data_IF_229147627801
#
_entry.id   IF_229147627801
#
_cell.length_a   1.000
_cell.length_b   1.000
_cell.length_c   1.000
_cell.angle_alpha   90.00
_cell.angle_beta   90.00
_cell.angle_gamma   90.00
#
_symmetry.space_group_name_H-M   'P 1'
#
loop_
_entity.id
_entity.type
_entity.pdbx_description
1 polymer ?
#
# COMPACT_ATOMS: atom_id res chain seq x y z
N UNK A 1 -13.47 -1.03 3.91
CA UNK A 1 -13.97 0.43 4.82
C UNK A 1 -12.99 1.57 5.36
N UNK A 2 -11.44 1.31 5.01
CA UNK A 2 -10.79 2.56 5.52
C UNK A 2 -10.97 3.82 4.23
N UNK A 3 -10.88 3.36 2.97
CA UNK A 3 -11.33 3.63 2.36
C UNK A 3 -12.65 4.73 2.22
N UNK A 4 -14.14 3.85 2.35
CA UNK A 4 -15.23 4.44 2.61
C UNK A 4 -15.56 5.53 3.67
N UNK A 5 -14.56 5.48 4.88
CA UNK A 5 -14.47 6.29 5.66
C UNK A 5 -14.11 7.65 5.68
N UNK A 6 -13.16 7.77 4.78
CA UNK A 6 -12.67 8.89 4.41
C UNK A 6 -13.97 10.32 3.82
N UNK A 7 -14.62 9.76 3.35
CA UNK A 7 -16.01 10.38 2.79
C UNK A 7 -17.14 10.56 3.78
N UNK A 8 -16.96 9.67 4.96
CA UNK A 8 -18.04 9.48 5.88
C UNK A 8 -17.86 10.60 7.01
N UNK A 9 -16.32 10.61 7.29
CA UNK A 9 -15.86 11.46 7.92
C UNK A 9 -15.55 13.18 7.84
N UNK A 10 -15.38 13.06 6.30
CA UNK A 10 -15.54 14.51 5.46
C UNK A 10 -17.04 15.33 5.99
N UNK A 11 -17.86 14.34 5.65
CA UNK A 11 -19.61 14.86 5.93
C UNK A 11 -19.65 15.33 7.00
N UNK A 12 -19.40 14.21 8.51
CA UNK A 12 -20.17 14.20 9.52
C UNK A 12 -19.15 15.51 10.18
N UNK A 13 -17.88 15.66 10.41
CA UNK A 13 -16.66 16.48 10.87
C UNK A 13 -16.73 18.21 9.84
N UNK A 14 -17.23 17.65 8.55
CA UNK A 14 -17.23 19.24 8.01
C UNK A 14 -15.70 19.55 7.49
N UNK A 15 -15.01 18.39 7.33
CA UNK A 15 -13.55 18.21 6.42
C UNK A 15 -13.69 18.69 5.67
N UNK A 16 -12.71 19.75 4.70
CA UNK A 16 -12.00 19.42 3.72
C UNK A 16 -11.55 17.81 2.95
N UNK A 17 -11.94 18.17 1.67
CA UNK A 17 -11.42 16.50 1.06
C UNK A 17 -9.52 16.40 1.51
N UNK A 18 -8.62 17.33 1.91
CA UNK A 18 -7.46 17.22 2.32
C UNK A 18 -6.83 16.90 3.72
N UNK A 19 -8.11 17.13 4.33
CA UNK A 19 -8.48 17.03 6.05
C UNK A 19 -8.70 15.36 6.15
N UNK A 20 -10.02 15.00 5.64
CA UNK A 20 -10.03 14.02 5.08
C UNK A 20 -8.90 12.72 4.88
N UNK A 21 -8.14 13.04 4.20
CA UNK A 21 -6.57 12.07 4.02
C UNK A 21 -5.79 11.57 4.88
N UNK A 22 -6.04 12.59 6.23
CA UNK A 22 -5.65 11.73 7.22
C UNK A 22 -5.74 11.14 7.66
N UNK A 23 -7.18 10.18 7.54
CA UNK A 23 -7.48 8.49 7.76
C UNK A 23 -6.28 7.85 6.93
N UNK A 24 -5.82 8.07 5.53
CA UNK A 24 -4.97 7.02 4.73
C UNK A 24 -4.10 7.05 5.45
N UNK A 25 -3.39 8.91 5.85
CA UNK A 25 -2.09 8.81 6.48
C UNK A 25 -2.16 8.18 7.66
N UNK A 26 -2.76 7.89 8.71
CA UNK A 26 -2.91 6.96 10.18
C UNK A 26 -3.24 5.60 9.59
N UNK A 27 -3.68 5.27 8.63
CA UNK A 27 -3.68 3.73 8.07
C UNK A 27 -1.93 3.73 7.48
N UNK A 28 -1.65 4.05 6.45
CA UNK A 28 -0.28 3.59 6.41
C UNK A 28 0.80 4.31 7.49
N UNK A 29 0.53 5.17 7.61
CA UNK A 29 1.26 5.28 9.57
C UNK A 29 1.88 4.13 9.67
N UNK A 30 0.81 3.44 10.08
CA UNK A 30 0.68 2.20 11.21
C UNK A 30 1.55 1.54 10.44
N UNK A 31 1.32 0.92 9.19
CA UNK A 31 1.88 -0.16 8.29
C UNK A 31 3.53 0.39 8.46
N UNK A 32 4.13 1.75 7.92
CA UNK A 32 5.52 2.26 8.35
C UNK A 32 6.07 1.66 9.47
N UNK A 33 5.15 2.09 10.60
CA UNK A 33 5.96 2.15 11.91
C UNK A 33 6.20 0.57 12.07
N UNK A 34 5.29 -0.34 11.87
CA UNK A 34 5.71 -1.25 12.93
C UNK A 34 5.92 -2.09 11.31
N UNK A 35 6.84 -2.10 10.22
CA UNK A 35 7.02 -2.94 9.39
C UNK A 35 8.40 -3.59 9.58
N UNK A 36 9.51 -2.71 10.58
CA UNK A 36 9.94 -3.27 11.03
C UNK A 36 10.51 -3.70 11.95
N UNK A 37 9.42 -3.17 13.06
CA UNK A 37 9.35 -4.01 14.69
C UNK A 37 8.22 -5.54 14.75
N UNK A 38 7.51 -4.92 13.32
CA UNK A 38 6.67 -6.60 13.47
C UNK A 38 7.81 -7.77 13.10
N UNK A 39 8.95 -7.61 11.96
CA UNK A 39 9.68 -8.65 11.27
C UNK A 39 10.28 -8.89 12.49
N UNK A 40 11.11 -7.81 13.45
CA UNK A 40 12.06 -8.03 14.58
C UNK A 40 11.27 -9.22 15.46
N UNK A 41 10.29 -8.72 16.00
CA UNK A 41 9.10 -9.54 17.33
C UNK A 41 8.93 -11.07 16.20
N UNK A 42 8.43 -11.13 14.93
CA UNK A 42 8.46 -12.71 14.54
C UNK A 42 9.76 -13.37 14.74
N UNK A 43 10.66 -12.77 14.67
CA UNK A 43 11.84 -14.20 14.86
C UNK A 43 11.88 -14.19 16.52
N UNK A 44 11.65 -13.38 17.10
CA UNK A 44 11.75 -13.50 19.17
C UNK A 44 10.10 -14.40 19.14
N UNK A 45 9.13 -14.91 19.02
CA UNK A 45 7.79 -15.31 18.91
C UNK A 45 7.21 -16.59 18.20
N UNK A 46 8.38 -16.62 17.22
CA UNK A 46 7.94 -17.08 15.88
C UNK A 46 7.07 -16.93 14.72
N UNK A 47 6.34 -17.79 14.33
CA UNK A 47 5.48 -17.65 13.53
C UNK A 47 3.98 -17.45 13.94
N UNK A 48 3.34 -18.33 15.17
CA UNK A 48 2.54 -18.75 15.88
C UNK A 48 2.30 -17.13 16.63
N UNK A 49 3.39 -16.96 17.31
CA UNK A 49 3.69 -15.48 18.39
C UNK A 49 3.13 -14.64 17.53
N UNK A 50 3.51 -14.13 16.75
CA UNK A 50 3.75 -12.81 15.39
C UNK A 50 2.37 -12.65 14.97
N UNK A 51 1.64 -14.10 14.44
CA UNK A 51 0.43 -14.16 14.53
C UNK A 51 -0.67 -13.64 15.37
N UNK A 52 -0.72 -14.46 16.44
CA UNK A 52 -1.21 -13.93 17.50
C UNK A 52 -1.10 -12.64 17.49
N UNK A 53 0.29 -11.78 18.75
CA UNK A 53 0.23 -10.67 18.57
C UNK A 53 -0.54 -9.65 17.52
N UNK A 54 -0.15 -9.98 16.06
CA UNK A 54 -0.80 -8.99 15.27
C UNK A 54 -2.35 -8.98 14.99
N UNK A 55 -2.75 -10.24 15.31
CA UNK A 55 -4.54 -10.51 15.66
C UNK A 55 -4.58 -9.48 17.06
N UNK A 56 -4.35 -9.54 17.95
CA UNK A 56 -4.67 -9.04 19.34
C UNK A 56 -4.30 -7.50 18.73
N UNK A 57 -3.40 -6.88 18.22
CA UNK A 57 -3.22 -5.34 17.94
C UNK A 57 -4.41 -4.63 17.12
N UNK A 58 -4.70 -6.13 16.03
CA UNK A 58 -6.16 -5.66 15.22
C UNK A 58 -7.45 -5.58 16.54
N UNK A 59 -7.74 -6.21 17.13
CA UNK A 59 -8.55 -6.47 18.26
C UNK A 59 -8.81 -5.13 19.22
N UNK A 60 -7.24 -4.62 19.71
CA UNK A 60 -6.93 -3.37 20.55
C UNK A 60 -7.94 -2.37 19.77
N UNK A 61 -7.18 -2.12 18.16
CA UNK A 61 -7.81 -1.02 17.64
C UNK A 61 -9.06 -1.13 17.13
N UNK A 62 -9.14 -1.98 16.92
CA UNK A 62 -11.00 -2.00 16.63
C UNK A 62 -12.30 -2.33 17.57
N UNK A 63 -11.75 -2.28 18.82
CA UNK A 63 -12.35 -2.04 20.52
C UNK A 63 -12.35 -0.70 20.57
N UNK A 64 -10.83 0.05 20.30
CA UNK A 64 -10.78 1.71 20.27
C UNK A 64 -11.85 2.22 20.03
N UNK A 65 -12.53 2.05 18.59
CA UNK A 65 -13.63 2.76 18.09
C UNK A 65 -14.40 2.49 18.87
N UNK A 66 -14.95 1.75 20.11
CA UNK A 66 -15.96 2.03 21.25
C UNK A 66 -15.77 3.49 21.95
N UNK A 67 -14.82 3.77 22.50
CA UNK A 67 -14.68 5.18 23.15
C UNK A 67 -14.12 5.82 22.31
N UNK A 68 -13.31 5.59 21.00
CA UNK A 68 -13.50 6.83 19.85
C UNK A 68 -14.28 7.31 19.45
N UNK A 69 -15.97 6.73 19.55
CA UNK A 69 -17.21 7.28 18.98
C UNK A 69 -17.85 8.10 20.46
N UNK A 70 -17.31 8.08 21.32
CA UNK A 70 -17.36 8.58 22.59
C UNK A 70 -17.05 9.88 22.88
N UNK A 71 -15.97 10.13 22.65
CA UNK A 71 -14.89 10.83 22.31
C UNK A 71 -15.46 11.96 21.30
N UNK A 72 -15.59 11.44 20.02
CA UNK A 72 -16.57 12.38 19.02
C UNK A 72 -15.51 13.37 18.63
N UNK A 73 -14.02 12.64 18.42
CA UNK A 73 -12.82 13.58 17.82
C UNK A 73 -12.11 12.70 16.67
N UNK A 74 -11.57 13.62 16.09
CA UNK A 74 -11.08 13.29 14.11
C UNK A 74 -9.74 12.26 15.19
N UNK A 75 -8.71 12.94 15.88
CA UNK A 75 -7.80 11.91 16.31
C UNK A 75 -8.01 10.71 16.97
N UNK A 76 -8.98 10.16 17.58
CA UNK A 76 -9.44 9.27 18.53
C UNK A 76 -9.53 8.35 17.28
N UNK A 77 -10.08 8.33 16.11
CA UNK A 77 -10.42 7.65 14.81
C UNK A 77 -9.28 7.30 13.95
N UNK A 78 -8.72 8.32 14.19
CA UNK A 78 -6.79 8.32 13.51
C UNK A 78 -5.99 7.40 14.21
N UNK A 79 -6.20 7.52 15.88
CA UNK A 79 -5.32 6.53 16.38
C UNK A 79 -5.82 4.90 16.17
N UNK A 80 -7.60 5.09 16.26
CA UNK A 80 -7.90 3.47 16.01
C UNK A 80 -7.36 2.92 14.27
N UNK A 81 -7.55 3.64 13.16
CA UNK A 81 -7.27 3.39 12.41
C UNK A 81 -5.57 2.95 11.93
N UNK A 82 -4.72 3.70 13.08
CA UNK A 82 -3.06 3.41 13.07
C UNK A 82 -3.12 1.85 13.30
N UNK A 83 -3.84 1.81 15.05
CA UNK A 83 -3.91 0.76 15.72
C UNK A 83 -4.00 -0.92 14.83
N UNK A 84 -4.97 -0.87 14.07
CA UNK A 84 -5.20 -1.33 13.12
C UNK A 84 -4.53 -2.04 12.04
N UNK A 85 -3.96 -0.78 11.52
CA UNK A 85 -2.63 -0.67 10.68
C UNK A 85 -1.40 -1.71 10.56
N UNK A 86 -1.42 -0.91 12.11
CA UNK A 86 -0.40 -1.61 12.96
C UNK A 86 -0.20 -3.34 13.44
N UNK A 87 -1.30 -4.09 13.53
CA UNK A 87 -1.34 -5.52 13.61
C UNK A 87 -1.65 -5.97 11.77
N UNK A 88 -2.22 -5.29 11.02
CA UNK A 88 -1.91 -5.96 9.70
C UNK A 88 -0.61 -6.19 9.34
N UNK A 89 -0.02 -5.03 9.55
CA UNK A 89 1.71 -5.43 9.38
C UNK A 89 2.44 -6.37 9.63
N UNK A 90 1.78 -6.84 10.87
CA UNK A 90 2.56 -7.82 11.83
C UNK A 90 1.70 -9.20 11.01
N UNK A 91 0.42 -9.57 10.52
CA UNK A 91 -0.13 -10.10 10.15
C UNK A 91 0.58 -10.23 8.49
N UNK A 92 0.87 -9.52 7.74
CA UNK A 92 1.55 -9.57 6.49
C UNK A 92 3.39 -9.91 6.51
N UNK A 93 3.85 -9.61 7.65
CA UNK A 93 5.31 -9.52 7.86
C UNK A 93 5.27 -11.06 8.35
N UNK A 94 4.52 -11.64 8.73
CA UNK A 94 4.44 -13.04 9.21
C UNK A 94 3.39 -14.03 8.91
N UNK A 95 2.09 -13.74 8.56
CA UNK A 95 1.38 -15.15 7.92
C UNK A 95 1.84 -14.90 6.35
N UNK A 96 2.40 -14.24 5.53
CA UNK A 96 2.95 -14.36 4.10
C UNK A 96 3.96 -15.50 3.98
N UNK A 97 4.95 -15.04 4.56
CA UNK A 97 6.30 -16.00 4.95
C UNK A 97 5.79 -17.47 5.31
N UNK A 98 4.95 -17.59 6.58
CA UNK A 98 4.84 -18.55 6.97
C UNK A 98 3.59 -19.77 5.98
N UNK A 99 3.03 -19.14 5.05
CA UNK A 99 2.54 -19.42 3.97
C UNK A 99 2.65 -20.30 2.98
N UNK A 100 4.46 -19.32 2.83
CA UNK A 100 5.40 -20.63 1.61
C UNK A 100 5.82 -21.10 2.32
N UNK A 101 6.10 -21.89 3.38
CA UNK A 101 6.64 -22.90 4.06
C UNK A 101 5.88 -23.87 4.88
N UNK A 102 4.39 -23.67 5.08
CA UNK A 102 3.44 -24.60 5.32
C UNK A 102 3.51 -25.87 3.75
N UNK A 103 4.17 -26.62 3.60
CA UNK A 103 3.97 -28.00 2.37
C UNK A 103 5.28 -27.71 1.61
N UNK A 104 4.88 -28.70 0.38
CA UNK A 104 5.87 -28.97 -0.50
C UNK A 104 6.14 -27.47 -1.15
N UNK A 105 7.35 -27.30 -1.59
CA UNK A 105 7.94 -25.88 -1.72
C UNK A 105 7.53 -25.51 -3.36
N UNK A 106 6.93 -26.62 -4.41
CA UNK A 106 6.39 -26.15 -5.82
C UNK A 106 5.24 -25.69 -5.65
N UNK A 107 3.96 -25.68 -4.73
CA UNK A 107 2.76 -25.04 -4.50
C UNK A 107 2.81 -23.55 -3.44
N UNK A 108 4.26 -22.88 -3.13
CA UNK A 108 4.56 -21.85 -2.32
C UNK A 108 3.72 -20.63 -3.06
N UNK A 109 4.06 -20.53 -4.26
CA UNK A 109 3.33 -19.67 -4.83
C UNK A 109 1.57 -19.73 -5.22
N UNK A 110 1.48 -20.76 -5.23
CA UNK A 110 -0.19 -20.62 -5.60
C UNK A 110 -0.74 -20.91 -3.69
N UNK A 111 -0.06 -21.30 -3.02
CA UNK A 111 -0.61 -20.94 -1.44
C UNK A 111 -0.53 -19.47 -1.28
N UNK A 112 0.11 -18.38 -1.39
CA UNK A 112 0.48 -16.86 -1.55
C UNK A 112 -0.84 -16.44 -2.65
N UNK A 113 -0.99 -17.03 -3.50
CA UNK A 113 -2.58 -16.44 -4.60
C UNK A 113 -3.34 -16.78 -4.10
N UNK A 114 -3.64 -18.07 -3.23
CA UNK A 114 -4.57 -17.99 -2.64
C UNK A 114 -4.89 -17.25 -1.55
N UNK A 115 -4.11 -17.27 -0.55
CA UNK A 115 -4.16 -16.29 0.63
C UNK A 115 -4.56 -15.06 0.13
N UNK A 116 -3.58 -14.65 -0.65
CA UNK A 116 -4.20 -12.98 -1.49
C UNK A 116 -5.61 -13.26 -2.25
N UNK A 117 -5.98 -14.13 -2.69
CA UNK A 117 -7.27 -14.05 -3.59
C UNK A 117 -8.42 -13.79 -2.17
N UNK A 118 -8.25 -14.62 -1.17
CA UNK A 118 -8.71 -14.52 0.49
C UNK A 118 -8.70 -13.00 1.08
N UNK A 119 -7.69 -12.01 0.78
CA UNK A 119 -7.61 -11.12 1.05
C UNK A 119 -8.68 -9.89 0.34
N UNK A 120 -8.34 -10.17 -1.01
CA UNK A 120 -9.39 -9.46 -1.91
C UNK A 120 -10.75 -9.77 -1.67
N UNK A 121 -11.29 -11.08 -1.12
CA UNK A 121 -12.87 -11.02 -0.40
C UNK A 121 -13.36 -9.94 0.01
N UNK A 122 -11.92 -10.08 1.43
CA UNK A 122 -12.57 -8.63 2.39
C UNK A 122 -12.52 -7.51 1.71
N UNK A 123 -11.76 -7.37 0.46
CA UNK A 123 -12.21 -5.67 0.04
C UNK A 123 -13.47 -5.67 -0.50
N UNK A 124 -13.82 -6.60 -0.93
CA UNK A 124 -15.21 -6.41 -1.34
C UNK A 124 -16.21 -6.25 -0.68
N UNK A 125 -16.61 -6.73 0.70
CA UNK A 125 -17.49 -6.59 1.84
C UNK A 125 -17.23 -5.29 2.36
N UNK A 126 -15.83 -5.06 2.89
CA UNK A 126 -15.49 -3.67 3.13
C UNK A 126 -16.53 -2.55 2.90
N UNK A 127 -16.68 -2.23 1.89
CA UNK A 127 -17.91 -0.70 1.25
C UNK A 127 -18.76 -1.30 1.10
N UNK A 128 -19.56 -2.88 1.14
CA UNK A 128 -21.10 -2.98 1.54
C UNK A 128 -21.11 -2.94 2.56
N UNK A 129 -20.05 -3.10 4.08
CA UNK A 129 -19.96 -2.89 5.51
C UNK A 129 -20.74 -1.39 5.52
N UNK A 130 -19.29 -0.59 4.92
CA UNK A 130 -19.65 1.18 4.90
C UNK A 130 -20.97 1.51 4.56
N UNK A 131 -21.37 0.51 3.39
CA UNK A 131 -22.62 0.75 2.92
C UNK A 131 -23.98 0.99 4.19
N UNK A 132 -23.86 -0.02 4.61
CA UNK A 132 -24.43 -0.64 5.87
C UNK A 132 -24.53 0.47 7.53
N UNK A 133 -23.61 0.64 7.44
CA UNK A 133 -23.27 1.26 9.06
C UNK A 133 -22.54 2.51 9.20
N UNK A 134 -22.23 3.11 8.05
CA UNK A 134 -21.54 4.73 7.95
C UNK A 134 -22.93 5.22 6.99
N UNK A 135 -23.72 5.09 6.13
CA UNK A 135 -24.32 6.16 5.56
C UNK A 135 -26.01 5.70 6.08
N UNK A 136 -26.02 4.73 6.99
CA UNK A 136 -27.60 5.04 7.48
C UNK A 136 -27.96 6.12 8.32
N UNK A 137 -29.50 5.94 7.90
CA UNK A 137 -29.85 6.89 8.33
C UNK A 137 -31.17 6.25 9.08
N UNK A 138 -31.92 7.63 9.95
CA UNK A 138 -32.66 7.24 10.67
C UNK A 138 -34.27 7.61 10.24
N UNK A 139 -35.08 7.55 10.87
CA UNK A 139 -36.66 7.38 9.58
C UNK A 139 -36.81 8.85 9.52
N UNK A 140 -36.15 10.01 10.69
CA UNK A 140 -36.48 10.97 9.94
C UNK A 140 -35.57 11.60 8.82
N UNK A 141 -34.89 11.18 8.58
CA UNK A 141 -33.27 11.34 7.28
C UNK A 141 -32.53 12.14 7.73
N UNK A 142 -32.61 11.67 9.27
CA UNK A 142 -30.83 12.13 10.03
C UNK A 142 -29.86 10.85 9.83
N UNK A 143 -28.50 11.25 9.53
CA UNK A 143 -27.38 10.17 9.81
C UNK A 143 -27.29 9.87 10.70
N UNK A 144 -27.00 8.52 10.75
CA UNK A 144 -26.89 7.24 12.13
C UNK A 144 -25.61 7.36 12.12
N UNK A 145 -24.56 7.88 11.22
CA UNK A 145 -23.19 7.07 10.76
C UNK A 145 -22.15 7.23 11.81
N UNK A 146 -22.65 8.11 12.67
CA UNK A 146 -21.50 8.54 13.54
C UNK A 146 -21.69 7.93 14.37
N UNK A 147 -23.10 7.50 15.09
CA UNK A 147 -23.34 6.83 16.07
C UNK A 147 -22.87 5.09 16.18
N UNK A 148 -22.85 4.84 14.70
CA UNK A 148 -23.08 3.42 14.00
C UNK A 148 -21.72 3.29 13.74
N UNK A 149 -20.77 3.86 13.95
CA UNK A 149 -19.22 3.62 13.18
C UNK A 149 -18.69 2.65 14.27
N UNK A 150 -18.92 2.51 15.52
CA UNK A 150 -18.01 1.71 16.11
C UNK A 150 -18.45 0.00 16.04
N UNK A 151 -19.84 -0.22 15.70
CA UNK A 151 -20.60 -1.30 15.52
C UNK A 151 -19.29 -2.74 14.46
N UNK A 152 -19.49 -2.16 13.06
CA UNK A 152 -17.98 -2.68 12.29
C UNK A 152 -17.42 -3.38 13.06
N UNK A 153 -16.21 -2.11 13.62
CA UNK A 153 -15.12 -2.47 13.76
C UNK A 153 -14.75 -3.35 15.37
N UNK A 154 -15.94 -3.23 15.88
CA UNK A 154 -16.00 -4.46 17.35
C UNK A 154 -16.66 -5.82 16.56
N UNK A 155 -17.51 -5.63 14.97
CA UNK A 155 -17.54 -7.31 14.74
C UNK A 155 -16.52 -7.66 14.34
N UNK A 156 -15.22 -7.14 13.59
CA UNK A 156 -14.02 -7.64 13.05
C UNK A 156 -13.56 -7.63 14.15
N UNK A 157 -13.23 -7.10 15.64
CA UNK A 157 -12.31 -7.43 16.88
C UNK A 157 -12.86 -8.63 17.51
N UNK A 158 -14.49 -8.95 17.35
CA UNK A 158 -15.17 -10.16 17.63
C UNK A 158 -14.00 -11.13 16.69
N UNK A 159 -14.56 -11.19 15.77
CA UNK A 159 -13.74 -12.32 14.82
C UNK A 159 -12.60 -12.35 14.62
N UNK A 160 -11.43 -11.41 15.19
CA UNK A 160 -10.25 -11.62 15.25
C UNK A 160 -9.89 -12.12 16.59
N UNK A 161 -10.68 -12.12 17.69
CA UNK A 161 -10.70 -12.41 18.94
C UNK A 161 -10.65 -14.41 18.86
N UNK A 162 -11.51 -14.20 18.04
CA UNK A 162 -11.99 -15.68 17.76
C UNK A 162 -11.02 -16.86 16.97
N UNK A 163 -10.45 -15.81 15.80
CA UNK A 163 -9.11 -16.21 15.66
C UNK A 163 -8.14 -16.18 15.97
N UNK A 164 -7.71 -15.32 17.40
CA UNK A 164 -7.01 -15.99 18.30
C UNK A 164 -6.94 -16.95 19.13
N UNK A 165 -8.12 -17.38 19.31
CA UNK A 165 -8.50 -18.74 20.29
C UNK A 165 -8.00 -20.07 19.20
N UNK A 166 -8.26 -19.37 17.79
CA UNK A 166 -8.09 -20.83 16.86
C UNK A 166 -6.07 -20.95 16.74
N UNK A 167 -5.84 -20.22 16.47
CA UNK A 167 -4.21 -19.91 16.86
C UNK A 167 -3.80 -20.63 17.80
N UNK A 168 -4.32 -19.77 19.31
CA UNK A 168 -3.44 -20.21 20.46
C UNK A 168 -4.05 -21.55 20.57
N UNK A 169 -4.95 -22.46 19.86
CA UNK A 169 -5.04 -24.07 19.90
C UNK A 169 -4.39 -24.73 19.24
N UNK A 170 -4.10 -24.47 17.52
CA UNK A 170 -4.33 -25.00 16.56
C UNK A 170 -2.35 -25.32 16.65
N UNK A 171 -1.99 -26.65 16.14
CA UNK A 171 -0.73 -27.00 15.91
C UNK A 171 0.13 -26.46 15.17
N UNK A 172 0.56 -24.88 15.11
CA UNK A 172 1.56 -24.64 14.07
C UNK A 172 3.28 -25.35 14.13
N UNK A 173 3.34 -25.52 13.06
CA UNK A 173 5.03 -26.34 13.50
C UNK A 173 5.83 -24.55 13.19
N UNK A 174 6.86 -24.74 14.50
CA UNK A 174 7.70 -24.11 14.57
C UNK A 174 8.82 -24.39 12.64
N UNK A 175 8.26 -24.12 11.66
CA UNK A 175 9.12 -24.36 10.74
C UNK A 175 10.32 -23.49 10.84
N UNK A 176 11.82 -23.62 10.71
CA UNK A 176 12.88 -22.86 10.63
C UNK A 176 12.59 -22.83 9.31
N UNK A 177 12.59 -21.94 8.40
CA UNK A 177 12.82 -21.37 7.22
C UNK A 177 14.47 -21.64 6.74
N UNK A 178 14.64 -23.07 6.40
CA UNK A 178 15.60 -23.34 5.32
C UNK A 178 16.12 -22.88 4.20
N UNK A 179 17.23 -23.04 4.48
CA UNK A 179 17.69 -21.90 3.43
C UNK A 179 17.83 -22.90 2.20
N UNK A 180 16.50 -22.54 1.60
CA UNK A 180 16.74 -23.15 -0.06
C UNK A 180 16.24 -22.10 -0.95
N UNK A 181 17.10 -20.99 -1.40
CA UNK A 181 17.28 -20.83 -2.17
C UNK A 181 19.23 -20.91 -2.46
N UNK A 182 19.17 -21.37 -4.03
CA UNK A 182 20.44 -22.00 -4.02
C UNK A 182 21.16 -20.90 -4.40
N UNK A 183 22.57 -20.19 -3.85
CA UNK A 183 23.41 -19.21 -3.71
C UNK A 183 23.95 -19.39 -5.10
N UNK A 184 23.35 -19.93 -6.32
CA UNK A 184 24.26 -20.01 -7.53
C UNK A 184 23.72 -19.21 -8.35
N UNK A 185 22.68 -18.49 -8.31
CA UNK A 185 22.17 -17.35 -9.45
C UNK A 185 22.94 -16.00 -9.13
N UNK A 186 23.85 -15.37 -8.44
CA UNK A 186 24.74 -14.53 -7.98
C UNK A 186 25.78 -13.70 -9.41
N UNK A 187 25.46 -14.10 -10.36
CA UNK A 187 26.47 -14.24 -11.84
C UNK A 187 25.44 -13.12 -12.92
N UNK A 188 25.43 -12.24 -12.33
CA UNK A 188 24.78 -11.18 -13.35
C UNK A 188 26.18 -10.21 -13.43
N UNK A 189 26.94 -10.54 -14.56
CA UNK A 189 27.59 -9.53 -15.43
C UNK A 189 27.10 -8.17 -16.16
N UNK A 190 26.87 -6.97 -14.97
CA UNK A 190 26.47 -5.76 -15.37
C UNK A 190 27.89 -4.73 -15.71
N UNK A 191 27.89 -4.29 -16.97
CA UNK A 191 28.98 -3.32 -16.56
C UNK A 191 28.66 -2.26 -15.86
N UNK A 192 30.06 -2.10 -15.36
CA UNK A 192 30.65 -1.70 -13.65
C UNK A 192 30.38 0.14 -13.55
N UNK A 193 30.15 0.63 -14.37
CA UNK A 193 31.02 2.20 -14.13
C UNK A 193 29.50 2.78 -14.31
N UNK A 194 28.60 2.41 -15.51
CA UNK A 194 26.84 2.93 -15.76
C UNK A 194 25.99 2.56 -14.83
N UNK A 195 26.46 1.71 -14.32
CA UNK A 195 25.62 0.84 -13.30
C UNK A 195 26.09 1.70 -11.88
N UNK A 196 26.94 2.49 -11.61
CA UNK A 196 27.02 2.96 -9.81
C UNK A 196 27.05 4.51 -10.32
N UNK A 197 26.31 4.66 -10.75
CA UNK A 197 26.14 6.49 -11.22
C UNK A 197 24.18 6.57 -11.46
N UNK A 198 23.84 5.67 -12.05
CA UNK A 198 22.35 5.44 -12.04
C UNK A 198 22.00 4.56 -10.55
N UNK A 199 22.68 3.90 -10.04
CA UNK A 199 22.04 3.38 -8.54
C UNK A 199 22.41 4.70 -7.47
N UNK A 200 23.62 5.40 -8.00
CA UNK A 200 23.59 6.47 -6.40
C UNK A 200 22.10 7.34 -6.89
N UNK A 201 22.04 7.80 -8.02
CA UNK A 201 20.61 9.00 -7.97
C UNK A 201 19.54 8.51 -7.53
N UNK A 202 19.23 6.64 -8.10
CA UNK A 202 17.85 6.33 -7.23
C UNK A 202 17.85 6.66 -5.97
N UNK A 203 19.47 6.16 -5.15
CA UNK A 203 19.40 5.56 -3.81
C UNK A 203 18.95 7.66 -3.35
N UNK A 204 19.54 8.34 -4.08
CA UNK A 204 19.10 9.87 -3.66
C UNK A 204 17.66 9.81 -3.94
N UNK A 205 17.14 10.18 -4.56
CA UNK A 205 15.85 9.78 -4.88
C UNK A 205 14.90 9.38 -3.78
N UNK A 206 15.45 8.09 -3.56
CA UNK A 206 14.95 7.11 -2.57
C UNK A 206 15.08 8.34 -0.64
N UNK A 207 15.76 8.26 -0.49
CA UNK A 207 16.26 9.51 0.63
C UNK A 207 15.37 10.75 0.35
N UNK A 208 15.18 11.46 -0.91
CA UNK A 208 14.05 12.30 -0.85
C UNK A 208 12.88 11.88 -0.37
N UNK A 209 12.45 10.75 -0.59
CA UNK A 209 11.03 10.12 -0.62
C UNK A 209 10.73 9.94 0.96
N UNK A 210 11.85 9.31 1.37
CA UNK A 210 12.12 8.82 3.27
C UNK A 210 12.07 10.47 3.54
N UNK A 211 12.81 11.46 3.37
CA UNK A 211 12.63 12.17 3.93
C UNK A 211 11.57 13.34 3.51
N UNK A 212 10.52 13.07 2.50
CA UNK A 212 9.10 13.57 2.97
C UNK A 212 8.61 12.76 3.71
N UNK A 213 8.54 11.66 3.55
CA UNK A 213 7.87 10.49 4.68
C UNK A 213 7.70 11.07 5.96
N UNK A 214 9.12 11.42 6.27
CA UNK A 214 9.53 11.44 7.50
C UNK A 214 8.88 13.09 8.25
N UNK A 215 9.10 14.14 7.08
CA UNK A 215 8.28 15.59 7.32
C UNK A 215 7.06 15.52 7.65
N UNK A 216 6.01 14.29 6.86
CA UNK A 216 4.76 14.69 6.94
C UNK A 216 4.54 13.45 7.88
N UNK A 217 5.06 12.86 8.75
CA UNK A 217 5.14 12.33 9.76
C UNK A 217 5.17 13.71 11.63
N UNK A 218 6.13 14.71 11.01
CA UNK A 218 6.24 15.70 11.64
C UNK A 218 5.05 16.77 11.78
N UNK A 219 4.71 16.65 10.68
CA UNK A 219 3.19 17.73 9.79
C UNK A 219 2.26 16.77 10.82
N UNK A 220 2.15 15.43 10.71
CA UNK A 220 0.96 15.01 11.55
C UNK A 220 1.25 15.71 13.10
N UNK A 221 2.03 15.76 13.27
CA UNK A 221 2.25 15.86 15.23
C UNK A 221 1.90 17.61 15.18
N UNK A 222 2.64 18.30 14.52
CA UNK A 222 2.42 19.56 14.43
C UNK A 222 1.62 20.05 14.13
N UNK A 223 0.22 19.66 13.13
CA UNK A 223 -1.22 20.23 12.97
C UNK A 223 -1.77 19.86 14.07
N UNK A 224 -1.81 19.12 15.17
CA UNK A 224 -2.58 18.90 16.19
C UNK A 224 -2.63 20.13 17.08
N UNK A 225 -1.14 20.85 17.25
CA UNK A 225 -0.87 22.23 17.36
C UNK A 225 -2.00 23.52 16.74
N UNK A 226 -1.66 23.41 15.64
CA UNK A 226 -1.97 24.54 14.43
C UNK A 226 -1.75 24.12 13.29
N UNK A 227 -2.98 23.96 11.84
CA UNK A 227 -2.68 24.07 10.85
C UNK A 227 -1.71 24.81 9.69
N UNK A 228 -1.57 26.03 10.45
CA UNK A 228 -0.77 27.13 9.95
C UNK A 228 1.12 26.85 10.10
N UNK A 229 1.03 25.77 10.97
CA UNK A 229 2.45 24.90 11.09
C UNK A 229 3.01 23.72 9.94
N UNK A 230 2.10 23.29 9.02
CA UNK A 230 2.01 22.49 7.69
C UNK A 230 3.36 22.76 7.39
N UNK A 231 3.09 23.55 6.32
CA UNK A 231 3.80 24.26 5.18
C UNK A 231 5.62 24.50 5.99
N UNK A 232 5.68 25.32 6.79
CA UNK A 232 6.80 25.21 7.60
C UNK A 232 7.44 24.08 8.03
N UNK A 233 6.70 23.33 8.78
CA UNK A 233 7.46 22.17 9.76
C UNK A 233 7.69 21.10 8.52
N UNK A 234 6.76 20.82 7.40
CA UNK A 234 7.20 19.93 6.22
C UNK A 234 8.58 20.56 5.47
N UNK A 235 8.96 21.38 5.12
CA UNK A 235 9.99 21.80 4.57
C UNK A 235 11.20 22.05 5.49
N UNK A 236 10.69 22.23 6.51
CA UNK A 236 11.88 22.49 7.46
C UNK A 236 12.54 20.79 8.04
N UNK A 237 11.82 20.28 8.11
CA UNK A 237 12.44 18.81 8.32
C UNK A 237 12.48 17.81 7.12
N UNK A 238 11.69 18.30 6.01
CA UNK A 238 12.50 17.59 4.94
C UNK A 238 13.89 18.15 5.03
N UNK A 239 13.83 19.48 4.39
CA UNK A 239 14.97 19.84 4.57
C UNK A 239 16.37 19.16 5.64
N UNK A 240 16.57 19.21 6.79
CA UNK A 240 16.74 18.73 7.38
C UNK A 240 17.34 17.04 7.74
N UNK A 241 16.42 16.52 7.49
CA UNK A 241 16.21 14.91 6.99
C UNK A 241 17.46 14.66 5.79
N UNK A 242 16.96 15.60 4.47
CA UNK A 242 18.01 15.29 2.85
C UNK A 242 19.32 15.47 3.29
N UNK A 243 19.29 16.73 4.21
CA UNK A 243 20.70 17.26 4.58
C UNK A 243 21.82 16.31 5.85
N UNK A 244 20.75 15.61 6.48
CA UNK A 244 21.48 14.83 7.33
C UNK A 244 21.87 13.17 6.88
N UNK A 245 21.12 12.77 5.46
CA UNK A 245 21.22 11.76 4.64
C UNK A 245 22.37 11.90 4.00
N UNK A 246 21.82 12.97 3.73
CA UNK A 246 23.32 13.40 2.33
C UNK A 246 24.72 13.23 2.72
N UNK A 247 24.73 14.04 4.28
CA UNK A 247 25.54 14.27 4.75
C UNK A 247 26.16 12.87 5.53
N UNK A 248 25.31 11.54 5.72
CA UNK A 248 25.93 10.37 5.88
C UNK A 248 26.16 9.65 4.97
N UNK A 249 25.73 9.62 3.55
CA UNK A 249 26.00 9.19 2.22
C UNK A 249 27.26 9.38 1.75
N UNK A 250 27.79 10.58 2.10
CA UNK A 250 29.38 11.87 2.14
C UNK A 250 30.40 10.56 2.71
N UNK A 251 30.36 10.88 3.65
CA UNK A 251 30.84 9.99 4.53
C UNK A 251 31.03 8.70 4.47
N UNK A 252 30.02 8.09 4.17
CA UNK A 252 29.90 6.27 3.88
C UNK A 252 30.36 5.58 2.58
N UNK A 253 30.56 7.06 1.73
CA UNK A 253 31.21 6.50 0.43
C UNK A 253 31.95 5.39 0.04
N UNK A 254 33.04 5.36 0.86
CA UNK A 254 34.21 4.23 0.64
C UNK A 254 33.42 3.24 0.75
N UNK A 255 32.26 3.06 2.20
CA UNK A 255 31.97 1.51 3.23
C UNK A 255 30.68 0.79 2.39
N UNK A 256 30.04 1.58 1.56
CA UNK A 256 28.45 1.40 1.04
C UNK A 256 28.96 0.54 -0.65
N UNK A 257 30.35 0.35 -1.26
CA UNK A 257 31.06 0.44 -2.47
C UNK A 257 30.18 -1.02 -3.03
N UNK A 258 30.28 -2.27 -2.33
CA UNK A 258 30.51 -3.62 -2.57
C UNK A 258 29.15 -4.52 -2.03
N UNK A 259 28.92 -4.24 -1.17
CA UNK A 259 27.79 -5.16 -0.95
C UNK A 259 26.22 -5.13 0.01
N UNK A 260 26.22 -3.71 -0.51
CA UNK A 260 24.56 -3.13 -0.18
C UNK A 260 23.62 -3.83 -1.70
N UNK A 261 22.18 -3.91 -0.80
CA UNK A 261 21.16 -3.76 -1.69
C UNK A 261 21.19 -2.66 -2.49
N UNK A 262 21.64 -1.73 -1.96
CA UNK A 262 21.36 -0.45 -2.12
C UNK A 262 22.46 -0.17 -3.60
N UNK A 263 23.07 -0.43 -3.82
CA UNK A 263 24.34 -0.61 -5.18
C UNK A 263 23.26 -1.55 -6.60
N UNK A 264 22.25 -2.51 -6.13
CA UNK A 264 21.44 -2.51 -7.47
C UNK A 264 20.67 -1.69 -8.11
N UNK A 265 20.29 -0.94 -9.03
CA UNK A 265 19.40 -0.10 -9.58
C UNK A 265 18.09 -0.75 -9.87
N UNK A 266 17.99 -1.94 -9.93
CA UNK A 266 16.64 -2.71 -9.81
C UNK A 266 16.28 -2.57 -8.67
N UNK A 267 16.96 -2.73 -7.72
CA UNK A 267 15.55 -2.49 -6.22
C UNK A 267 15.83 -1.03 -6.11
N UNK A 268 16.75 -0.14 -6.32
CA UNK A 268 16.10 1.17 -5.51
C UNK A 268 15.20 1.91 -6.75
N UNK A 269 15.05 1.23 -7.94
CA UNK A 269 14.00 1.45 -8.96
C UNK A 269 12.63 1.14 -8.20
N UNK A 270 12.62 0.03 -7.70
CA UNK A 270 11.32 -0.95 -7.47
C UNK A 270 11.44 0.01 -6.12
N UNK A 271 11.67 0.13 -5.00
CA UNK A 271 11.39 0.72 -3.89
C UNK A 271 10.63 2.08 -4.47
N UNK A 272 11.21 2.95 -5.27
CA UNK A 272 10.65 3.91 -5.92
C UNK A 272 9.53 3.73 -6.86
N UNK A 273 9.09 3.02 -6.96
CA UNK A 273 7.86 2.39 -7.97
C UNK A 273 6.88 1.94 -7.49
N UNK A 274 7.38 1.15 -5.98
CA UNK A 274 6.30 0.54 -5.24
C UNK A 274 5.38 2.14 -4.30
N UNK A 275 6.72 2.81 -4.09
CA UNK A 275 6.10 3.81 -3.37
C UNK A 275 4.69 4.94 -4.34
N UNK A 276 5.49 4.93 -5.36
CA UNK A 276 4.37 5.92 -6.54
C UNK A 276 3.19 4.90 -7.04
N UNK A 277 3.19 3.72 -6.82
CA UNK A 277 2.46 2.43 -7.22
C UNK A 277 1.04 2.53 -6.25
N UNK A 278 1.37 2.55 -4.71
CA UNK A 278 0.81 2.52 -3.56
C UNK A 278 -0.06 4.24 -3.03
N UNK A 279 1.14 5.19 -3.76
CA UNK A 279 0.93 6.53 -3.86
C UNK A 279 -0.84 6.74 -4.53
N UNK A 280 -0.22 5.97 -5.89
CA UNK A 280 -1.14 6.04 -6.97
C UNK A 280 -3.18 5.20 -6.47
N UNK A 281 -2.48 3.76 -5.92
CA UNK A 281 -3.67 2.66 -5.81
C UNK A 281 -4.37 3.20 -4.37
N UNK A 282 -3.90 4.44 -3.34
CA UNK A 282 -4.43 4.94 -1.94
C UNK A 282 -5.01 6.11 -2.56
N UNK A 283 -4.71 6.86 -3.18
CA UNK A 283 -5.25 7.48 -4.03
C UNK A 283 -6.72 7.60 -4.91
N UNK A 284 -6.84 6.81 -5.50
CA UNK A 284 -8.19 6.23 -6.20
C UNK A 284 -9.29 5.54 -6.01
N UNK A 285 -8.33 5.19 -4.61
CA UNK A 285 -9.53 4.20 -3.54
C UNK A 285 -10.05 5.01 -2.22
N UNK A 286 -9.35 6.37 -1.69
CA UNK A 286 -10.00 7.27 -0.93
C UNK A 286 -10.81 8.14 -1.46
N UNK A 287 -10.65 8.08 -3.11
CA UNK A 287 -11.45 9.74 -3.55
C UNK A 287 -12.62 8.95 -4.33
N UNK A 288 -12.73 7.54 -4.39
CA UNK A 288 -13.79 6.91 -5.61
C UNK A 288 -14.98 7.39 -4.72
N UNK A 289 -15.33 7.54 -3.86
CA UNK A 289 -17.07 7.67 -3.52
C UNK A 289 -17.45 9.28 -3.64
N UNK A 290 -16.34 9.99 -3.49
CA UNK A 290 -16.05 11.48 -3.86
C UNK A 290 -16.69 11.42 -5.38
N UNK A 291 -15.63 10.82 -6.34
CA UNK A 291 -15.67 11.10 -7.67
C UNK A 291 -17.30 10.98 -8.18
N UNK A 292 -18.06 9.49 -7.77
CA UNK A 292 -18.72 9.14 -7.99
C UNK A 292 -20.32 9.86 -7.55
N UNK A 293 -19.83 10.46 -6.26
CA UNK A 293 -21.19 11.46 -6.01
C UNK A 293 -21.22 12.76 -6.70
N UNK A 294 -19.83 12.88 -7.24
CA UNK A 294 -19.80 14.68 -7.95
C UNK A 294 -19.64 14.73 -9.22
N UNK A 295 -18.97 13.73 -10.12
CA UNK A 295 -18.42 13.91 -11.48
C UNK A 295 -18.83 12.85 -12.53
N UNK A 296 -19.96 11.90 -12.28
CA UNK A 296 -20.72 10.95 -13.23
C UNK A 296 -21.43 12.32 -13.63
N UNK A 297 -21.93 12.23 -14.93
CA UNK A 297 -23.45 13.02 -15.21
C UNK A 297 -24.66 12.51 -14.81
N UNK A 298 -24.77 11.63 -13.92
CA UNK A 298 -25.95 10.96 -12.92
C UNK A 298 -25.08 11.18 -11.86
N UNK A 299 -25.01 11.65 -10.81
CA UNK A 299 -24.12 11.52 -9.56
C UNK A 299 -25.15 10.45 -8.54
N UNK A 300 -24.73 10.01 -8.04
CA UNK A 300 -25.19 8.79 -7.36
C UNK A 300 -25.18 9.06 -5.77
N UNK A 301 -25.57 8.67 -4.71
CA UNK A 301 -25.65 8.87 -3.51
C UNK A 301 -24.42 7.85 -2.98
N UNK A 302 -24.10 8.49 -1.21
CA UNK A 302 -23.14 8.05 -0.56
C UNK A 302 -23.17 6.53 -0.62
N UNK A 303 -24.37 5.87 -0.04
CA UNK A 303 -24.55 4.97 0.51
C UNK A 303 -24.04 3.86 -1.18
N UNK A 304 -24.69 3.89 -2.39
CA UNK A 304 -24.58 3.68 -3.88
C UNK A 304 -23.42 3.78 -4.12
N UNK A 305 -22.67 4.90 -3.98
CA UNK A 305 -21.26 5.10 -3.99
C UNK A 305 -19.96 4.38 -3.68
N UNK A 306 -20.45 3.68 -2.27
CA UNK A 306 -19.89 2.96 -1.65
C UNK A 306 -19.97 1.27 -2.12
N UNK A 307 -21.77 0.92 -2.56
CA UNK A 307 -21.72 -0.32 -2.79
C UNK A 307 -20.94 -1.01 -4.45
N UNK A 308 -21.22 1.04 -5.04
CA UNK A 308 -19.65 0.51 -6.43
C UNK A 308 -18.43 0.78 -6.05
N UNK A 309 -18.04 0.82 -4.73
CA UNK A 309 -16.94 0.81 -4.65
C UNK A 309 -16.86 -1.21 -4.80
N UNK A 310 -17.19 -1.59 -3.99
CA UNK A 310 -17.21 -3.03 -4.11
C UNK A 310 -17.20 -3.57 -5.65
N UNK A 311 -17.60 -3.40 -6.58
CA UNK A 311 -17.57 -3.56 -8.01
C UNK A 311 -16.47 -2.93 -8.52
N UNK A 312 -15.44 -1.92 -7.89
CA UNK A 312 -14.57 -1.52 -8.20
C UNK A 312 -13.31 -2.77 -7.60
N UNK A 313 -13.94 -3.44 -6.43
CA UNK A 313 -12.65 -4.07 -5.77
C UNK A 313 -13.14 -5.44 -6.94
N UNK A 314 -14.25 -5.84 -7.37
CA UNK A 314 -14.47 -7.01 -7.91
C UNK A 314 -13.64 -6.82 -9.47
N UNK A 315 -13.71 -5.76 -10.07
CA UNK A 315 -12.68 -5.67 -10.95
C UNK A 315 -11.02 -5.65 -10.94
N UNK A 316 -10.83 -5.09 -9.64
CA UNK A 316 -9.25 -5.47 -8.88
C UNK A 316 -8.97 -6.68 -8.62
N UNK A 317 -9.47 -7.47 -8.02
CA UNK A 317 -9.55 -9.43 -8.38
C UNK A 317 -10.03 -9.92 -9.54
N UNK A 318 -10.95 -9.35 -10.40
CA UNK A 318 -10.50 -10.18 -11.72
C UNK A 318 -9.20 -9.99 -12.41
N UNK A 319 -9.22 -8.63 -12.21
CA UNK A 319 -7.82 -7.91 -13.18
C UNK A 319 -6.18 -9.20 -12.69
N UNK A 320 -6.71 -9.24 -10.97
CA UNK A 320 -5.51 -10.02 -10.56
C UNK A 320 -5.17 -11.45 -11.03
N UNK A 321 -6.48 -12.37 -10.73
CA UNK A 321 -6.73 -13.48 -11.89
C UNK A 321 -6.47 -13.23 -13.26
N UNK A 322 -6.69 -12.71 -13.86
CA UNK A 322 -6.52 -12.16 -15.34
C UNK A 322 -4.87 -11.73 -15.55
N UNK A 323 -4.66 -10.95 -15.06
CA UNK A 323 -3.29 -10.63 -14.83
C UNK A 323 -2.17 -11.50 -14.62
N UNK A 324 -3.04 -12.32 -13.78
CA UNK A 324 -1.34 -13.30 -13.11
C UNK A 324 -1.43 -14.39 -14.12
N UNK A 325 -2.42 -15.02 -14.96
CA UNK A 325 -2.13 -15.28 -16.18
C UNK A 325 -1.64 -15.04 -17.64
N UNK A 326 -1.63 -13.56 -17.40
CA UNK A 326 -0.59 -13.15 -18.69
C UNK A 326 0.76 -12.67 -18.10
N UNK A 327 1.04 -12.60 -16.84
CA UNK A 327 2.87 -12.23 -16.87
C UNK A 327 3.52 -14.18 -16.45
N UNK A 328 2.15 -15.44 -17.36
CA UNK A 328 2.86 -16.12 -17.12
C UNK A 328 3.40 -16.04 -18.42
N UNK A 329 2.96 -15.72 -19.10
CA UNK A 329 2.87 -15.83 -20.53
C UNK A 329 3.72 -14.64 -21.43
N UNK A 330 4.22 -13.51 -20.41
CA UNK A 330 4.92 -12.37 -21.12
C UNK A 330 5.71 -12.04 -20.01
N UNK A 331 6.90 -11.42 -20.49
CA UNK A 331 7.86 -10.98 -19.07
C UNK A 331 6.77 -9.63 -18.10
N UNK A 332 7.03 -10.25 -16.75
CA UNK A 332 6.69 -9.63 -15.90
C UNK A 332 6.88 -8.29 -15.97
N UNK A 333 8.02 -7.94 -16.05
CA UNK A 333 8.46 -5.95 -16.08
C UNK A 333 8.11 -5.45 -17.84
N UNK A 334 7.36 -5.95 -18.77
CA UNK A 334 6.93 -5.64 -19.86
C UNK A 334 5.73 -5.28 -19.56
N UNK A 335 4.73 -6.37 -18.79
CA UNK A 335 3.60 -6.39 -18.53
C UNK A 335 2.92 -5.02 -17.67
N UNK A 336 4.13 -5.07 -16.24
CA UNK A 336 4.04 -3.59 -15.57
C UNK A 336 4.19 -2.72 -16.36
N UNK A 337 5.10 -2.80 -17.06
CA UNK A 337 5.61 -1.33 -17.70
C UNK A 337 3.70 -1.02 -18.98
N UNK A 338 3.40 -1.70 -19.47
CA UNK A 338 2.13 -1.68 -20.48
C UNK A 338 0.74 -1.13 -19.82
N UNK A 339 0.64 -1.88 -18.36
CA UNK A 339 -0.35 -1.78 -17.32
C UNK A 339 -0.09 -0.35 -16.82
N UNK A 340 0.74 -0.32 -16.65
CA UNK A 340 1.35 1.52 -16.17
C UNK A 340 0.81 2.21 -16.84
N UNK A 341 1.30 2.83 -18.42
CA UNK A 341 0.87 3.13 -18.85
C UNK A 341 -0.78 3.18 -19.57
N UNK A 342 -1.35 2.01 -19.65
CA UNK A 342 -2.68 1.70 -19.47
C UNK A 342 -3.21 2.46 -18.34
N UNK A 343 -3.06 3.04 -17.32
CA UNK A 343 -3.40 3.47 -16.60
C UNK A 343 -3.28 4.65 -16.23
N UNK A 344 -1.83 5.61 -16.77
CA UNK A 344 -1.71 6.73 -17.21
C UNK A 344 -2.62 7.27 -18.68
N UNK A 345 -3.39 6.98 -19.04
CA UNK A 345 -4.42 7.27 -20.26
C UNK A 345 -5.46 6.77 -19.61
N UNK A 346 -5.77 5.70 -18.79
CA UNK A 346 -7.45 5.86 -17.99
C UNK A 346 -7.12 7.28 -17.06
N UNK A 347 -6.35 7.20 -16.51
CA UNK A 347 -6.23 8.29 -15.43
C UNK A 347 -6.58 10.29 -15.87
N UNK A 348 -5.73 10.17 -17.49
CA UNK A 348 -6.04 11.56 -18.12
C UNK A 348 -7.16 11.17 -19.26
N UNK A 349 -8.28 10.08 -19.04
CA UNK A 349 -9.50 10.15 -19.70
C UNK A 349 -10.54 10.36 -18.72
N UNK A 350 -10.31 10.19 -16.66
CA UNK A 350 -11.06 10.98 -15.91
C UNK A 350 -10.60 11.98 -15.76
N UNK A 351 -9.42 12.87 -16.00
CA UNK A 351 -9.44 14.10 -16.27
C UNK A 351 -10.07 15.51 -17.27
N UNK A 352 -10.09 14.35 -18.14
CA UNK A 352 -11.11 14.83 -19.57
C UNK A 352 -12.90 15.27 -19.03
N UNK A 353 -12.94 14.59 -17.92
CA UNK A 353 -14.83 14.80 -17.46
C UNK A 353 -15.51 13.74 -18.88
N UNK A 354 -15.20 12.85 -19.59
CA UNK A 354 -15.86 12.27 -20.69
C UNK A 354 -16.81 11.49 -20.27
N UNK A 355 -17.37 12.49 -19.46
CA UNK A 355 -19.01 11.47 -18.66
C UNK A 355 -18.89 10.65 -18.49
N UNK A 356 -20.21 9.10 -18.67
CA UNK A 356 -19.44 8.25 -18.52
C UNK A 356 -18.45 6.78 -18.88
N UNK A 357 -17.78 7.44 -20.10
CA UNK A 357 -16.71 6.86 -19.98
C UNK A 357 -15.08 7.03 -19.30
N UNK A 358 -14.82 8.45 -18.40
CA UNK A 358 -14.61 8.78 -17.80
C UNK A 358 -15.07 7.81 -16.46
N UNK A 359 -15.83 7.67 -16.37
CA UNK A 359 -16.70 6.62 -15.12
C UNK A 359 -16.25 5.25 -15.24
N UNK A 360 -16.03 4.54 -16.52
CA UNK A 360 -15.95 3.30 -17.03
C UNK A 360 -14.34 3.11 -16.89
N UNK A 361 -13.28 4.43 -17.10
CA UNK A 361 -12.17 4.56 -17.28
C UNK A 361 -11.60 4.05 -15.64
N UNK A 362 -12.44 4.63 -14.15
CA UNK A 362 -12.15 4.80 -13.28
C UNK A 362 -11.91 2.84 -12.94
N UNK A 363 -13.28 1.83 -13.50
CA UNK A 363 -13.61 0.72 -12.85
C UNK A 363 -12.10 0.23 -13.22
N UNK A 364 -11.50 0.54 -14.95
CA UNK A 364 -10.61 -0.10 -15.29
C UNK A 364 -9.44 0.05 -14.71
N UNK A 365 -9.24 1.25 -14.63
CA UNK A 365 -8.04 1.71 -13.42
C UNK A 365 -7.51 0.65 -12.48
N UNK A 366 -8.67 0.17 -11.54
CA UNK A 366 -8.64 -0.78 -10.54
C UNK A 366 -8.31 -2.33 -10.81
N UNK A 367 -8.67 -2.56 -12.27
CA UNK A 367 -8.80 -3.83 -13.34
C UNK A 367 -7.02 -3.69 -13.25
N UNK A 368 -6.57 -3.05 -14.29
CA UNK A 368 -4.60 -2.65 -14.49
C UNK A 368 -3.99 -2.51 -13.44
N UNK A 369 -4.36 -1.63 -12.38
CA UNK A 369 -3.28 -1.60 -11.18
C UNK A 369 -3.22 -3.21 -10.43
N UNK A 370 -3.87 -4.13 -10.31
CA UNK A 370 -4.28 -5.11 -9.43
C UNK A 370 -3.46 -6.05 -9.30
N UNK A 371 -1.87 -6.62 -10.36
CA UNK A 371 -0.94 -6.90 -10.81
C UNK A 371 0.70 -6.35 -9.98
N UNK A 372 0.06 -4.86 -9.92
CA UNK A 372 1.34 -3.76 -9.95
C UNK A 372 2.57 -4.55 -8.63
N UNK A 373 1.43 -4.34 -7.61
CA UNK A 373 2.06 -4.46 -6.25
C UNK A 373 3.30 -6.44 -6.13
N UNK A 374 2.66 -6.96 -6.18
CA UNK A 374 3.55 -8.20 -6.19
C UNK A 374 4.54 -8.11 -7.67
N UNK A 375 4.16 -7.39 -8.90
CA UNK A 375 4.89 -8.12 -9.88
C UNK A 375 6.34 -6.84 -9.55
N UNK A 376 6.11 -5.63 -9.06
CA UNK A 376 7.15 -4.43 -8.48
C UNK A 376 7.74 -5.19 -7.36
N UNK A 377 7.02 -5.78 -6.19
CA UNK A 377 8.10 -6.55 -5.21
C UNK A 377 9.13 -7.57 -5.76
N UNK A 378 8.54 -8.32 -6.62
CA UNK A 378 9.09 -9.38 -6.91
C UNK A 378 10.58 -9.20 -8.01
N UNK A 379 10.12 -7.98 -8.81
CA UNK A 379 11.01 -7.79 -9.72
C UNK A 379 12.29 -6.99 -8.77
N UNK A 380 11.86 -6.38 -7.42
CA UNK A 380 12.58 -5.66 -6.86
C UNK A 380 13.60 -6.52 -6.07
N UNK A 381 13.08 -8.11 -5.58
CA UNK A 381 13.65 -8.48 -4.80
C UNK A 381 14.40 -9.79 -6.00
N UNK A 382 14.57 -9.82 -7.35
CA UNK A 382 15.19 -10.34 -8.23
C UNK A 382 16.63 -10.57 -8.08
N UNK A 383 16.99 -11.70 -8.03
CA UNK A 383 18.46 -11.54 -7.90
C UNK A 383 19.63 -10.61 -6.79
N UNK A 384 19.17 -10.91 -5.51
CA UNK A 384 19.16 -10.47 -4.21
C UNK A 384 19.77 -11.53 -3.02
N UNK A 385 19.41 -12.96 -3.83
CA UNK A 385 20.42 -13.24 -2.96
C UNK A 385 19.57 -13.48 -1.34
N UNK A 386 20.71 -13.78 -0.19
CA UNK A 386 20.43 -13.25 1.49
C UNK A 386 19.79 -12.11 1.33
N UNK A 387 19.94 -10.91 0.71
CA UNK A 387 19.64 -10.03 0.58
C UNK A 387 18.12 -9.38 0.15
N UNK A 388 17.35 -10.47 0.09
CA UNK A 388 15.97 -10.48 -0.19
C UNK A 388 15.26 -9.80 1.07
N UNK A 389 15.51 -10.67 2.01
CA UNK A 389 14.69 -10.60 3.60
C UNK A 389 14.36 -9.25 3.25
N UNK A 390 15.70 -8.30 3.46
CA UNK A 390 16.44 -6.93 3.96
C UNK A 390 15.84 -6.47 2.86
N UNK A 391 15.98 -6.43 1.72
CA UNK A 391 14.92 -5.82 0.69
C UNK A 391 13.37 -6.23 0.75
N UNK A 392 12.88 -6.89 1.01
CA UNK A 392 11.24 -6.90 1.04
C UNK A 392 11.14 -5.91 2.45
N UNK A 393 11.61 -5.91 3.22
CA UNK A 393 11.31 -4.79 3.98
C UNK A 393 10.89 -3.43 3.82
N UNK A 394 12.24 -2.77 3.15
CA UNK A 394 12.43 -1.73 2.05
C UNK A 394 11.40 -1.46 1.62
N UNK A 395 10.94 -3.06 0.84
CA UNK A 395 9.37 -2.25 -0.09
C UNK A 395 8.39 -2.33 0.43
N UNK A 396 8.31 -3.09 1.97
CA UNK A 396 6.71 -2.71 2.74
C UNK A 396 7.41 -1.23 3.17
N UNK A 397 8.19 -0.93 3.75
CA UNK A 397 8.38 0.82 4.18
C UNK A 397 7.58 1.39 2.59
N UNK A 398 8.21 1.23 1.35
CA UNK A 398 7.71 1.93 0.23
C UNK A 398 5.91 2.17 0.38
N UNK A 399 6.07 1.60 0.69
CA UNK A 399 3.80 1.73 1.18
C UNK A 399 3.22 2.98 2.33
N UNK A 400 4.36 3.32 2.30
CA UNK A 400 3.85 5.22 3.08
C UNK A 400 3.76 6.02 1.81
N UNK A 401 3.80 5.78 0.80
CA UNK A 401 3.09 6.58 -0.45
C UNK A 401 1.73 7.35 -0.58
N UNK A 402 1.50 5.37 -0.09
CA UNK A 402 -0.16 5.94 -0.02
C UNK A 402 -0.74 6.95 1.48
N UNK A 403 0.31 7.10 2.13
CA UNK A 403 -0.44 8.36 3.16
C UNK A 403 0.00 9.50 3.00
N UNK A 404 1.05 9.91 1.81
CA UNK A 404 1.46 11.05 1.31
C UNK A 404 0.50 11.66 0.56
N UNK A 405 0.30 10.73 -0.72
CA UNK A 405 -0.56 11.50 -1.94
C UNK A 405 -1.63 11.58 -2.37
N UNK A 406 -2.48 11.07 -1.50
CA UNK A 406 -3.95 11.07 -0.81
C UNK A 406 -4.00 12.77 -0.49
N UNK A 407 -3.20 13.05 0.51
CA UNK A 407 -3.88 14.70 0.69
C UNK A 407 -3.03 15.72 -0.23
N UNK A 408 -2.17 15.39 -1.16
CA UNK A 408 -2.04 16.12 -2.34
C UNK A 408 -3.07 16.15 -2.94
N UNK A 409 -3.50 15.23 -3.40
CA UNK A 409 -4.92 14.68 -4.25
C UNK A 409 -6.10 15.64 -3.64
N UNK A 410 -6.00 15.54 -2.08
CA UNK A 410 -7.19 16.15 -1.73
C UNK A 410 -7.26 17.56 -1.99
N UNK A 411 -5.84 17.93 -1.41
CA UNK A 411 -5.87 19.85 -1.85
C UNK A 411 -6.20 20.30 -3.13
N UNK A 412 -5.13 19.36 -4.42
CA UNK A 412 -6.19 19.69 -5.83
C UNK A 412 -7.44 19.75 -5.81
N UNK A 413 -8.13 18.86 -5.35
CA UNK A 413 -9.60 18.43 -5.55
C UNK A 413 -10.08 19.67 -4.48
N UNK A 414 -9.92 19.82 -3.26
CA UNK A 414 -10.28 21.33 -2.83
C UNK A 414 -10.63 22.34 -3.52
N UNK A 415 -8.71 22.59 -3.88
CA UNK A 415 -8.72 23.67 -5.22
C UNK A 415 -9.71 23.48 -6.24
N UNK A 416 -9.86 22.58 -7.05
CA UNK A 416 -10.62 22.69 -8.40
C UNK A 416 -11.93 21.69 -8.50
N UNK A 417 -11.37 20.42 -8.51
CA UNK A 417 -12.11 19.10 -8.81
C UNK A 417 -11.81 18.39 -8.39
N UNK A 418 -12.37 16.78 -8.49
CA UNK A 418 -11.91 15.26 -8.19
C UNK A 418 -11.49 15.15 -9.15
N UNK A 419 -12.17 15.24 -10.61
CA UNK A 419 -11.59 14.92 -11.69
C UNK A 419 -9.58 15.10 -11.93
N UNK A 420 -9.51 16.08 -11.27
CA UNK A 420 -8.32 17.30 -12.05
C UNK A 420 -7.39 16.47 -11.04
N UNK A 421 -7.46 15.76 -10.17
CA UNK A 421 -6.91 15.69 -8.87
C UNK A 421 -6.27 14.49 -9.29
N UNK A 422 -7.06 13.57 -10.57
CA UNK A 422 -6.45 12.32 -10.98
C UNK A 422 -4.84 13.11 -11.32
N UNK A 423 -4.50 13.98 -11.99
CA UNK A 423 -2.93 14.27 -12.01
C UNK A 423 -2.49 13.46 -10.89
N UNK A 424 -2.70 13.28 -9.76
CA UNK A 424 -1.41 12.74 -8.71
C UNK A 424 -1.20 11.17 -9.42
N UNK A 425 -2.18 10.73 -9.26
CA UNK A 425 -1.75 8.73 -9.82
C UNK A 425 -1.58 8.85 -11.60
N UNK A 426 -1.85 9.83 -12.09
CA UNK A 426 -1.63 10.13 -13.53
C UNK A 426 0.34 9.84 -13.39
N UNK A 427 0.94 10.77 -13.03
CA UNK A 427 2.44 11.21 -12.54
C UNK A 427 2.71 9.68 -11.56
N UNK A 428 2.26 9.35 -10.87
CA UNK A 428 2.31 8.06 -9.84
C UNK A 428 2.95 6.95 -10.94
N UNK A 429 1.21 6.54 -11.95
CA UNK A 429 1.92 5.54 -12.83
C UNK A 429 2.55 5.98 -14.13
N UNK A 430 3.25 6.52 -14.59
CA UNK A 430 4.10 7.95 -15.04
C UNK A 430 5.83 6.74 -14.67
N UNK A 431 5.79 6.82 -13.32
CA UNK A 431 6.89 6.39 -12.38
C UNK A 431 6.84 4.55 -12.43
N UNK A 432 5.96 4.53 -12.48
CA UNK A 432 5.52 2.71 -12.57
C UNK A 432 5.99 2.28 -13.77
N UNK A 433 5.38 3.08 -15.04
CA UNK A 433 5.56 2.40 -16.07
C UNK A 433 6.67 2.42 -16.81
N UNK A 434 7.81 3.56 -16.17
CA UNK A 434 9.19 3.39 -16.87
C UNK A 434 10.13 2.81 -15.86
N UNK A 435 9.64 2.45 -14.62
CA UNK A 435 10.24 1.43 -13.91
C UNK A 435 9.89 -0.34 -15.01
N UNK A 436 9.26 -0.34 -15.41
CA UNK A 436 8.25 -1.38 -15.77
C UNK A 436 9.40 -1.35 -17.49
N UNK A 437 9.08 -0.75 -18.04
CA UNK A 437 9.80 -0.28 -19.36
C UNK A 437 11.57 -0.53 -19.54
N UNK A 438 11.79 0.30 -17.75
CA UNK A 438 13.63 0.09 -17.92
C UNK A 438 14.35 -0.95 -17.20
N UNK A 439 13.01 -1.67 -16.36
CA UNK A 439 13.60 -2.53 -15.65
C UNK A 439 14.98 -3.41 -15.96
N UNK A 440 14.96 -3.63 -17.35
CA UNK A 440 16.30 -4.71 -17.78
C UNK A 440 17.68 -3.79 -17.73
N UNK A 441 17.50 -2.19 -17.95
CA UNK A 441 18.39 -1.60 -18.40
C UNK A 441 18.92 -1.42 -17.33
N UNK A 442 18.28 -1.19 -15.79
CA UNK A 442 18.61 -0.95 -14.31
C UNK A 442 19.11 -3.03 -13.75
N UNK A 443 19.77 -3.26 -15.01
CA UNK A 443 20.39 -4.42 -14.24
C UNK A 443 19.40 -5.41 -14.21
N UNK A 444 18.27 -5.15 -14.00
CA UNK A 444 17.47 -7.00 -14.00
C UNK A 444 17.39 -7.88 -15.04
N UNK A 445 17.35 -9.06 -14.53
CA UNK A 445 17.94 -9.81 -15.68
C UNK A 445 16.55 -10.89 -15.91
N UNK A 446 15.52 -11.08 -17.42
CA UNK A 446 14.56 -12.39 -16.98
C UNK A 446 15.34 -13.36 -17.00
N UNK A 447 16.34 -14.09 -16.92
CA UNK A 447 16.89 -15.96 -16.92
C UNK A 447 16.88 -15.33 -15.29
N UNK A 448 17.05 -14.62 -14.54
CA UNK A 448 16.95 -14.68 -13.05
C UNK A 448 15.37 -15.18 -12.69
N UNK A 449 14.64 -14.92 -13.44
CA UNK A 449 13.05 -14.92 -13.19
C UNK A 449 12.43 -16.55 -14.12
N UNK A 450 13.15 -16.57 -14.86
CA UNK A 450 13.26 -18.00 -15.57
C UNK A 450 13.61 -19.32 -14.69
N UNK A 451 14.77 -19.25 -13.88
CA UNK A 451 15.13 -19.97 -12.87
C UNK A 451 14.02 -20.25 -11.56
N UNK A 452 13.03 -19.43 -11.06
CA UNK A 452 12.32 -19.34 -10.79
C UNK A 452 10.67 -20.41 -11.07
N UNK A 453 10.96 -20.27 -12.47
CA UNK A 453 9.98 -20.74 -13.90
C UNK A 453 10.16 -21.76 -14.05
N UNK A 454 11.92 -22.48 -14.10
CA UNK A 454 12.10 -23.63 -14.80
C UNK A 454 12.57 -25.05 -13.73
N UNK A 455 12.42 -24.33 -11.99
CA UNK A 455 12.83 -24.95 -11.42
C UNK A 455 11.01 -26.00 -11.40
N UNK A 456 10.49 -25.70 -12.11
CA UNK A 456 9.02 -26.42 -12.14
C UNK A 456 8.51 -27.55 -12.94
N UNK A 457 9.47 -28.07 -13.60
CA UNK A 457 9.59 -29.12 -14.73
C UNK A 457 9.86 -30.29 -13.68
#
# INVERSE_FOLDING_TARGET
MIDVMDKHFQEELHLSLAQSAWVQFAHYLGYFLMALPAGWLATKLGYRGGIIAGLLMVAVGGLWFIPATQIAQFWAFLLGVCLIAAGLTFLEAVANPYTTVLGAPDFAATRINLAAACNGIGWIFGPIAGAMFFYSTDASGKSTGAETLWMPYAGVAVVVLLMVLVFAKAPMPDLKAEETLPAEAAGIPGNPASTHSMAGFLLWLNLVVLSVSLGMIACAIATIFSEALFLPVLSGTTALFLLVFSLVLLLQRKKMRLESIWSRPHFSGATLAQFFYVAAQSGIFAYFINYMTTQPPVPVGNATASTLASVGFACFLAGRVIGAGVVKKFSAHMVLGVYGAVNVLLCACVMLRLGWASTVCVFLAYFFMSIMFPTIFALGISGLGDGAKKAASFLVMAIMGGAIMPKLMGHIADSSNVSLSFIVPLCCFLCVAAYGFFWSKLGGSPKSMAVISESKI
#
